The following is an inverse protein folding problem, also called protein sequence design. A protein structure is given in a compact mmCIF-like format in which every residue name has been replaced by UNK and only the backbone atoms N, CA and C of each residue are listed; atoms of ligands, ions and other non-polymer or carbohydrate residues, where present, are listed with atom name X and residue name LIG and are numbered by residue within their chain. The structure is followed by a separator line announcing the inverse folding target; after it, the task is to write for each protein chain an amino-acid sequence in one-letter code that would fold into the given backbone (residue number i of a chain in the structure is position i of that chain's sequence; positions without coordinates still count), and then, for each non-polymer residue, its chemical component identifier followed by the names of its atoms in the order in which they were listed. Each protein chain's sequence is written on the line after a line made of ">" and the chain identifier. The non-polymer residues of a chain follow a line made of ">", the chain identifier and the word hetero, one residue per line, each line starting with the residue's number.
data_IF_510803162423
#
_entry.id   IF_510803162423
#
_cell.length_a   1.000
_cell.length_b   1.000
_cell.length_c   1.000
_cell.angle_alpha   90.00
_cell.angle_beta   90.00
_cell.angle_gamma   90.00
#
_symmetry.space_group_name_H-M   'P 1'
#
loop_
_entity.id
_entity.type
_entity.pdbx_description
1 polymer ?
#
# COMPACT_ATOMS: atom_id res chain seq x y z
N UNK A 1 -37.60 15.65 -49.82
CA UNK A 1 -37.49 16.00 -48.09
C UNK A 1 -36.49 15.26 -48.47
N UNK A 2 -35.05 16.04 -47.41
CA UNK A 2 -34.13 15.48 -47.12
C UNK A 2 -33.31 16.21 -46.20
N UNK A 3 -33.37 16.90 -45.13
CA UNK A 3 -33.17 17.97 -44.19
C UNK A 3 -31.75 17.83 -44.05
N UNK A 4 -30.27 18.31 -44.14
CA UNK A 4 -29.00 18.78 -43.92
C UNK A 4 -28.95 18.47 -42.51
N UNK A 5 -27.65 17.21 -42.49
CA UNK A 5 -27.31 17.03 -41.12
C UNK A 5 -25.67 18.10 -40.26
N UNK A 6 -25.45 19.09 -40.79
CA UNK A 6 -24.35 19.61 -40.57
C UNK A 6 -25.27 20.75 -39.59
N UNK A 7 -26.61 21.24 -39.76
CA UNK A 7 -27.00 22.38 -38.22
C UNK A 7 -26.87 21.63 -37.08
N UNK A 8 -27.24 20.64 -36.84
CA UNK A 8 -27.30 20.06 -35.65
C UNK A 8 -26.20 19.95 -34.97
N UNK A 9 -25.07 19.69 -35.68
CA UNK A 9 -23.32 20.07 -34.96
C UNK A 9 -23.11 21.57 -34.10
N UNK A 10 -23.48 22.87 -34.57
CA UNK A 10 -23.08 23.82 -33.65
C UNK A 10 -24.26 24.40 -32.82
N UNK A 11 -25.26 23.63 -32.88
CA UNK A 11 -26.12 24.39 -31.82
C UNK A 11 -25.68 23.75 -29.81
N UNK A 12 -25.35 22.12 -30.60
CA UNK A 12 -24.25 21.74 -29.13
C UNK A 12 -23.63 22.56 -28.32
N UNK A 13 -22.42 22.80 -29.01
CA UNK A 13 -21.43 24.10 -28.51
C UNK A 13 -22.04 24.96 -27.59
N UNK A 14 -22.46 25.85 -28.56
CA UNK A 14 -22.89 27.27 -28.21
C UNK A 14 -24.20 26.65 -27.17
N UNK A 15 -24.73 25.64 -27.16
CA UNK A 15 -25.50 25.40 -25.50
C UNK A 15 -25.27 25.34 -24.69
N UNK A 16 -23.66 24.70 -24.46
CA UNK A 16 -22.77 24.08 -23.38
C UNK A 16 -22.06 25.21 -23.13
N UNK A 17 -21.65 26.23 -23.66
CA UNK A 17 -21.25 27.54 -23.54
C UNK A 17 -21.89 28.28 -23.37
N UNK A 18 -23.34 28.27 -23.62
CA UNK A 18 -24.17 28.89 -22.60
C UNK A 18 -24.67 28.49 -21.32
N UNK A 19 -24.51 27.43 -20.58
CA UNK A 19 -25.04 26.82 -19.96
C UNK A 19 -23.73 27.13 -18.99
N UNK A 20 -22.75 27.16 -19.73
CA UNK A 20 -21.10 27.42 -18.86
C UNK A 20 -21.23 28.97 -18.33
N UNK A 21 -21.86 29.38 -19.13
CA UNK A 21 -21.93 31.38 -18.77
C UNK A 21 -23.04 31.23 -17.88
N UNK A 22 -24.30 30.64 -17.67
CA UNK A 22 -25.30 30.46 -16.79
C UNK A 22 -24.42 29.72 -15.65
N UNK A 23 -24.14 28.59 -15.66
CA UNK A 23 -23.30 28.13 -14.27
C UNK A 23 -22.40 29.47 -14.03
N UNK A 24 -21.73 29.83 -14.60
CA UNK A 24 -20.58 30.73 -14.05
C UNK A 24 -21.37 32.05 -13.20
N UNK A 25 -22.60 32.38 -14.06
CA UNK A 25 -23.14 33.59 -13.70
C UNK A 25 -23.86 33.45 -12.16
N UNK A 26 -24.69 32.78 -12.83
CA UNK A 26 -25.37 31.88 -11.01
C UNK A 26 -24.62 30.91 -10.26
N UNK A 27 -23.62 30.80 -10.35
CA UNK A 27 -22.70 30.37 -9.55
C UNK A 27 -23.16 28.96 -9.39
N UNK A 28 -22.62 27.84 -9.79
CA UNK A 28 -22.37 26.36 -9.51
C UNK A 28 -22.05 26.28 -8.08
N UNK A 29 -22.83 25.95 -7.30
CA UNK A 29 -22.72 26.05 -5.99
C UNK A 29 -21.17 25.15 -5.55
N UNK A 30 -20.20 26.19 -5.39
CA UNK A 30 -19.01 25.56 -4.83
C UNK A 30 -19.35 25.34 -3.18
N UNK A 31 -18.85 23.85 -2.72
CA UNK A 31 -18.98 23.16 -1.92
C UNK A 31 -19.89 23.21 -0.58
N UNK A 32 -20.30 21.69 -0.64
CA UNK A 32 -20.07 21.06 0.87
C UNK A 32 -19.98 21.85 2.02
N UNK A 33 -19.91 22.96 2.36
CA UNK A 33 -20.34 23.56 3.39
C UNK A 33 -21.34 24.59 3.77
N UNK A 34 -22.24 24.15 4.96
CA UNK A 34 -23.35 24.93 5.69
C UNK A 34 -24.39 24.46 5.77
N UNK A 35 -24.96 23.80 6.94
CA UNK A 35 -26.14 23.35 7.21
C UNK A 35 -27.68 25.07 7.58
N UNK A 36 -27.55 25.03 6.43
CA UNK A 36 -28.29 26.63 7.31
C UNK A 36 -29.72 26.15 5.67
N UNK A 37 -30.77 25.61 6.84
CA UNK A 37 -32.08 25.65 6.05
C UNK A 37 -33.25 26.48 5.03
N UNK A 38 -33.74 26.10 3.97
CA UNK A 38 -33.99 26.84 3.29
C UNK A 38 -35.06 27.57 3.51
N UNK A 39 -35.10 29.47 2.77
CA UNK A 39 -36.76 30.08 2.37
C UNK A 39 -36.56 29.91 0.95
N UNK A 40 -38.32 29.55 0.96
CA UNK A 40 -38.89 29.28 0.15
C UNK A 40 -38.53 30.88 -1.23
N UNK A 41 -38.37 30.35 -2.08
CA UNK A 41 -39.34 30.14 -3.96
C UNK A 41 -38.53 29.99 -4.79
N UNK A 42 -38.74 28.97 -5.68
CA UNK A 42 -38.49 28.44 -7.12
C UNK A 42 -38.50 29.67 -8.12
N UNK A 43 -37.97 30.96 -7.81
CA UNK A 43 -38.35 32.14 -8.51
C UNK A 43 -36.45 32.81 -9.27
N UNK A 44 -36.11 31.92 -10.12
CA UNK A 44 -34.66 32.77 -10.58
C UNK A 44 -34.77 34.05 -10.83
N UNK A 45 -33.87 34.68 -9.85
CA UNK A 45 -33.84 35.63 -9.36
C UNK A 45 -32.95 35.91 -10.41
N UNK A 46 -33.62 37.20 -11.60
CA UNK A 46 -33.29 37.23 -12.92
C UNK A 46 -31.65 38.35 -12.27
N UNK A 47 -30.97 37.42 -13.40
CA UNK A 47 -29.36 38.18 -13.21
C UNK A 47 -29.31 39.91 -12.93
N UNK A 48 -30.26 40.28 -13.24
CA UNK A 48 -30.49 41.97 -13.99
C UNK A 48 -30.71 42.72 -12.19
N UNK A 49 -31.55 41.43 -11.56
CA UNK A 49 -32.23 42.16 -10.02
C UNK A 49 -31.07 41.61 -9.56
N UNK A 50 -30.27 40.64 -9.57
CA UNK A 50 -29.04 40.68 -8.57
C UNK A 50 -27.79 41.15 -8.95
N UNK A 51 -27.57 41.74 -10.45
CA UNK A 51 -26.62 42.44 -10.73
C UNK A 51 -26.70 44.47 -10.15
N UNK A 52 -28.01 44.40 -10.06
CA UNK A 52 -28.72 45.60 -9.54
C UNK A 52 -27.86 45.51 -8.13
N UNK A 53 -28.49 44.74 -7.20
CA UNK A 53 -28.28 44.70 -6.27
C UNK A 53 -26.83 45.14 -5.45
N UNK A 54 -25.79 44.01 -6.97
CA UNK A 54 -24.32 44.33 -6.77
C UNK A 54 -23.66 45.70 -6.95
N UNK A 55 -24.82 46.27 -7.84
CA UNK A 55 -23.85 47.41 -8.07
C UNK A 55 -24.53 48.66 -6.91
N UNK A 56 -25.83 48.42 -7.03
CA UNK A 56 -25.89 49.47 -5.31
C UNK A 56 -25.44 49.23 -4.12
N UNK A 57 -25.10 48.01 -4.15
CA UNK A 57 -23.78 47.31 -2.78
C UNK A 57 -22.60 47.94 -3.08
N UNK A 58 -22.69 47.87 -4.27
CA UNK A 58 -20.61 48.55 -4.68
C UNK A 58 -20.65 50.02 -4.88
N UNK A 59 -21.71 50.55 -5.19
CA UNK A 59 -22.13 52.42 -5.19
C UNK A 59 -22.21 52.33 -3.59
N UNK A 60 -22.51 51.76 -2.55
CA UNK A 60 -22.65 52.40 -1.65
C UNK A 60 -21.14 51.94 -0.68
N UNK A 61 -20.70 51.34 -1.14
CA UNK A 61 -19.13 50.61 -0.21
C UNK A 61 -18.56 51.67 -1.23
N UNK A 62 -18.55 52.02 -2.31
CA UNK A 62 -17.62 53.29 -3.37
C UNK A 62 -17.97 54.33 -2.28
N UNK A 63 -19.13 54.84 -2.46
CA UNK A 63 -19.50 55.86 -1.40
C UNK A 63 -18.79 56.50 -0.13
N UNK A 64 -18.49 55.13 0.43
CA UNK A 64 -17.96 55.21 2.17
C UNK A 64 -16.24 55.05 1.83
N UNK A 65 -15.74 54.81 0.77
CA UNK A 65 -14.37 54.49 0.15
C UNK A 65 -13.86 55.32 -1.09
N UNK A 66 -13.44 56.50 -0.64
CA UNK A 66 -12.36 56.64 -2.09
C UNK A 66 -11.08 56.12 -2.33
N UNK A 67 -10.58 55.49 -1.77
CA UNK A 67 -9.88 54.14 -2.40
C UNK A 67 -10.60 53.20 -3.33
N UNK A 68 -11.66 53.44 -2.76
CA UNK A 68 -12.32 51.93 -3.69
C UNK A 68 -13.05 52.70 -5.19
N UNK A 69 -12.96 53.98 -5.18
CA UNK A 69 -13.56 54.62 -6.20
C UNK A 69 -12.49 55.22 -6.95
N UNK A 70 -11.12 55.07 -6.32
CA UNK A 70 -10.02 55.23 -7.35
C UNK A 70 -9.50 53.66 -8.11
N UNK A 71 -9.52 52.77 -7.43
CA UNK A 71 -9.91 51.24 -7.97
C UNK A 71 -10.98 51.16 -9.05
N UNK A 72 -11.80 51.54 -8.84
CA UNK A 72 -13.09 50.92 -9.64
C UNK A 72 -12.41 52.39 -11.07
N UNK A 73 -12.68 53.34 -10.72
CA UNK A 73 -12.22 54.52 -12.08
C UNK A 73 -10.81 54.03 -12.60
N UNK A 74 -9.84 53.50 -11.75
CA UNK A 74 -8.53 52.87 -12.32
C UNK A 74 -8.98 51.35 -12.51
N UNK A 75 -9.51 50.95 -12.76
CA UNK A 75 -9.65 49.36 -12.58
C UNK A 75 -9.14 48.53 -14.25
N UNK A 76 -9.02 49.60 -15.27
CA UNK A 76 -8.66 48.65 -16.37
C UNK A 76 -6.87 48.64 -16.10
N UNK A 77 -6.29 50.06 -15.46
CA UNK A 77 -5.14 49.99 -15.00
C UNK A 77 -4.61 49.44 -13.94
N UNK A 78 -5.41 49.03 -12.86
CA UNK A 78 -4.89 47.57 -12.00
C UNK A 78 -5.37 46.16 -12.59
N UNK A 79 -5.77 46.16 -13.70
CA UNK A 79 -6.39 44.83 -14.24
C UNK A 79 -4.94 43.90 -14.04
N UNK A 80 -4.06 44.32 -14.87
CA UNK A 80 -2.52 43.54 -14.78
C UNK A 80 -2.31 43.12 -13.59
N UNK A 81 -2.62 43.98 -12.12
CA UNK A 81 -2.01 43.51 -10.72
C UNK A 81 -3.35 42.38 -10.20
N UNK A 82 -3.95 42.11 -10.33
CA UNK A 82 -5.25 41.62 -10.02
C UNK A 82 -5.13 40.43 -10.69
N UNK A 83 -5.22 40.18 -12.31
CA UNK A 83 -4.84 38.97 -12.94
C UNK A 83 -3.43 38.23 -12.44
N UNK A 84 -2.73 37.94 -11.37
CA UNK A 84 -1.58 37.81 -11.47
C UNK A 84 -2.28 36.56 -10.07
N UNK A 85 -3.26 35.73 -10.18
CA UNK A 85 -3.62 34.83 -9.27
C UNK A 85 -4.76 33.86 -10.16
N UNK A 86 -4.35 33.54 -11.10
CA UNK A 86 -4.58 32.36 -12.01
C UNK A 86 -3.42 31.29 -12.91
N UNK A 87 -2.62 31.18 -12.60
CA UNK A 87 -1.91 29.98 -13.22
C UNK A 87 -2.08 28.75 -12.35
N UNK A 88 -2.52 27.74 -13.22
CA UNK A 88 -2.34 26.93 -12.11
C UNK A 88 -1.13 25.96 -12.18
N UNK A 89 -0.71 25.27 -11.50
CA UNK A 89 0.32 24.98 -11.40
C UNK A 89 0.73 23.34 -12.80
N UNK A 90 1.52 23.69 -13.42
CA UNK A 90 2.12 22.56 -14.70
C UNK A 90 2.43 21.64 -13.92
N UNK A 91 1.41 20.40 -13.04
CA UNK A 91 1.96 19.30 -12.82
C UNK A 91 2.22 18.69 -14.02
N UNK A 92 3.31 18.36 -14.43
CA UNK A 92 4.03 16.84 -15.55
C UNK A 92 2.65 17.23 -16.66
N UNK A 93 3.15 17.30 -17.90
CA UNK A 93 3.53 16.83 -19.00
C UNK A 93 4.27 17.36 -19.99
N UNK A 94 5.76 16.50 -20.20
CA UNK A 94 6.13 16.78 -21.52
C UNK A 94 5.55 15.68 -22.13
N UNK A 95 5.35 16.60 -23.76
CA UNK A 95 5.50 15.64 -24.53
C UNK A 95 4.63 16.22 -25.89
N UNK A 96 5.83 16.84 -26.74
CA UNK A 96 6.07 16.92 -28.52
C UNK A 96 4.90 18.24 -28.69
N UNK A 97 5.51 18.69 -29.84
CA UNK A 97 5.69 19.41 -31.57
C UNK A 97 3.89 20.48 -31.33
N UNK A 98 4.52 21.28 -31.70
CA UNK A 98 3.72 22.20 -31.98
C UNK A 98 4.16 23.90 -32.41
N UNK A 99 4.66 24.24 -33.71
CA UNK A 99 5.25 24.67 -34.35
C UNK A 99 4.08 26.11 -34.53
N UNK A 100 4.71 27.21 -34.42
CA UNK A 100 3.42 28.64 -34.55
C UNK A 100 4.18 30.03 -33.88
N UNK A 101 4.81 30.67 -35.00
CA UNK A 101 4.56 32.28 -35.03
C UNK A 101 5.50 32.73 -33.78
N UNK A 102 6.23 33.88 -33.76
CA UNK A 102 6.62 34.98 -33.14
C UNK A 102 5.73 35.94 -32.80
N UNK A 103 5.45 36.35 -31.80
CA UNK A 103 5.45 38.03 -31.53
C UNK A 103 5.43 37.94 -29.99
N UNK A 104 7.20 38.44 -29.38
CA UNK A 104 7.28 38.58 -28.43
C UNK A 104 7.02 39.77 -27.25
N UNK A 105 5.36 38.95 -26.10
CA UNK A 105 5.41 38.69 -25.60
C UNK A 105 5.93 38.28 -24.12
N UNK A 106 7.20 38.67 -24.26
CA UNK A 106 7.89 37.72 -23.11
C UNK A 106 6.98 37.65 -21.84
N UNK A 107 5.96 37.01 -21.37
CA UNK A 107 5.98 36.39 -20.42
C UNK A 107 6.79 36.75 -19.07
N UNK A 108 6.74 37.75 -18.40
CA UNK A 108 7.44 38.61 -17.35
C UNK A 108 7.46 37.12 -16.60
N UNK A 109 8.47 36.22 -16.63
CA UNK A 109 8.30 34.87 -15.72
C UNK A 109 9.01 35.64 -14.51
N UNK A 110 8.65 35.10 -13.07
CA UNK A 110 8.72 35.71 -12.10
C UNK A 110 10.36 35.43 -11.51
N UNK A 111 10.62 34.36 -12.47
CA UNK A 111 12.41 34.17 -12.82
C UNK A 111 13.28 36.34 -13.42
N UNK A 112 12.49 36.51 -14.30
CA UNK A 112 12.79 37.89 -14.78
C UNK A 112 12.92 38.88 -13.96
N UNK A 113 11.94 38.79 -12.64
CA UNK A 113 11.04 40.17 -11.94
C UNK A 113 12.50 39.87 -11.17
N UNK A 114 13.55 39.04 -10.85
CA UNK A 114 14.96 38.82 -9.85
C UNK A 114 16.28 39.28 -10.22
N UNK A 115 16.55 40.18 -9.86
CA UNK A 115 18.32 40.42 -10.18
C UNK A 115 19.11 39.25 -10.05
N UNK A 116 19.94 38.88 -11.08
CA UNK A 116 20.77 38.30 -11.18
C UNK A 116 21.74 37.78 -10.07
N UNK A 117 21.92 38.45 -9.32
CA UNK A 117 22.84 38.91 -8.32
C UNK A 117 21.65 37.78 -7.00
N UNK A 118 20.61 38.09 -7.07
CA UNK A 118 19.50 37.59 -6.43
C UNK A 118 19.55 35.50 -6.83
N UNK A 119 19.54 36.15 -7.93
CA UNK A 119 19.35 34.57 -8.70
C UNK A 119 20.64 33.53 -8.63
N UNK A 120 21.70 34.12 -8.53
CA UNK A 120 23.21 33.44 -8.38
C UNK A 120 23.26 33.01 -6.09
N UNK A 121 22.62 34.28 -5.70
CA UNK A 121 23.13 34.41 -4.60
C UNK A 121 21.85 32.60 -4.13
N UNK A 122 20.76 32.68 -4.68
CA UNK A 122 19.40 31.66 -4.32
C UNK A 122 20.03 30.26 -4.97
N UNK A 123 20.68 30.22 -6.22
CA UNK A 123 21.62 29.38 -6.44
C UNK A 123 22.87 28.70 -5.31
N UNK A 124 23.73 29.43 -4.64
CA UNK A 124 24.87 29.29 -4.08
C UNK A 124 24.02 28.86 -2.50
N UNK A 125 22.79 29.48 -1.89
CA UNK A 125 21.83 28.62 -0.88
C UNK A 125 21.70 27.44 -1.22
N UNK A 126 20.52 27.23 -1.98
CA UNK A 126 19.96 25.89 -2.48
C UNK A 126 21.07 24.67 -3.51
N UNK A 127 22.38 25.18 -3.13
CA UNK A 127 23.62 24.19 -4.12
C UNK A 127 23.72 23.15 -2.93
N UNK A 128 23.50 23.22 -1.63
CA UNK A 128 23.49 21.76 -1.06
C UNK A 128 22.42 20.86 -0.98
N UNK A 129 21.33 21.03 -1.22
CA UNK A 129 20.08 20.81 -1.55
C UNK A 129 20.05 20.02 -3.29
N UNK A 130 20.69 20.79 -4.46
CA UNK A 130 20.85 20.30 -5.33
C UNK A 130 22.06 18.88 -5.32
N UNK A 131 22.98 19.48 -4.72
CA UNK A 131 24.11 18.12 -4.54
C UNK A 131 23.72 16.80 -3.85
N UNK A 132 22.33 16.73 -3.04
CA UNK A 132 21.48 15.95 -2.45
C UNK A 132 20.98 15.23 -3.49
N UNK A 133 19.86 16.24 -3.96
CA UNK A 133 18.65 15.73 -4.70
C UNK A 133 19.59 14.93 -6.18
N UNK A 134 20.93 15.32 -6.43
CA UNK A 134 21.72 14.56 -7.54
C UNK A 134 22.11 13.33 -7.01
N UNK A 135 22.75 13.21 -6.17
CA UNK A 135 23.09 11.90 -5.33
C UNK A 135 21.83 10.86 -4.90
N UNK A 136 20.66 11.55 -4.88
CA UNK A 136 19.20 10.59 -4.46
C UNK A 136 19.08 10.36 -6.14
N UNK A 137 18.65 10.77 -6.57
CA UNK A 137 18.62 10.78 -8.35
C UNK A 137 19.24 9.92 -8.89
N UNK A 138 21.22 9.42 -8.42
CA UNK A 138 21.80 9.23 -9.01
C UNK A 138 21.36 7.26 -8.23
N UNK A 139 21.06 7.42 -6.83
CA UNK A 139 21.35 6.27 -5.74
C UNK A 139 19.37 5.61 -6.41
N UNK A 140 19.04 6.22 -6.88
CA UNK A 140 17.57 6.18 -8.01
C UNK A 140 17.68 4.99 -8.72
N UNK A 141 18.76 5.92 -9.86
CA UNK A 141 19.20 4.99 -10.89
C UNK A 141 19.49 3.88 -10.72
N UNK A 142 21.07 4.10 -9.61
CA UNK A 142 21.28 2.57 -9.38
C UNK A 142 20.20 1.24 -8.88
N UNK A 143 19.50 1.79 -8.09
CA UNK A 143 18.47 0.98 -7.64
C UNK A 143 17.53 0.54 -9.14
N UNK A 144 17.55 1.47 -10.22
CA UNK A 144 16.83 1.14 -11.21
C UNK A 144 17.24 -0.13 -12.23
N UNK A 145 18.74 -0.04 -12.56
CA UNK A 145 19.47 -0.63 -13.09
C UNK A 145 19.83 -1.72 -11.97
N UNK A 146 19.24 -1.94 -11.19
CA UNK A 146 18.84 -3.30 -10.20
C UNK A 146 17.71 -3.83 -10.45
N UNK A 147 17.07 -3.16 -11.33
CA UNK A 147 15.56 -3.99 -11.30
C UNK A 147 15.00 -4.03 -9.63
N UNK A 148 15.06 -2.88 -9.27
CA UNK A 148 14.35 -2.88 -7.99
C UNK A 148 13.23 -1.83 -8.15
N UNK A 149 12.92 -1.86 -9.43
CA UNK A 149 11.72 -1.03 -8.97
C UNK A 149 10.31 -1.38 -9.37
N UNK A 150 9.91 -1.11 -8.40
CA UNK A 150 8.47 -2.38 -8.40
C UNK A 150 8.25 -3.75 -7.62
N UNK A 151 9.05 -3.59 -6.83
CA UNK A 151 8.47 -4.94 -5.97
C UNK A 151 9.37 -6.38 -6.87
N UNK A 152 10.16 -6.11 -7.26
CA UNK A 152 10.40 -7.12 -8.44
C UNK A 152 9.79 -8.48 -8.38
N UNK A 153 9.71 -9.17 -7.37
CA UNK A 153 9.30 -10.57 -7.12
C UNK A 153 8.30 -11.11 -6.12
N UNK A 154 7.88 -9.40 -5.39
CA UNK A 154 7.46 -9.65 -4.37
C UNK A 154 5.52 -10.10 -4.66
N UNK A 155 5.30 -9.90 -5.98
CA UNK A 155 4.24 -10.80 -7.12
C UNK A 155 4.37 -12.21 -6.55
N UNK A 156 5.41 -12.32 -7.03
CA UNK A 156 5.47 -14.26 -7.33
C UNK A 156 5.47 -14.49 -5.90
N UNK A 157 6.54 -14.13 -4.70
CA UNK A 157 6.22 -14.15 -3.13
C UNK A 157 4.69 -14.33 -2.89
N UNK A 158 3.44 -13.53 -3.03
CA UNK A 158 2.55 -13.75 -2.21
C UNK A 158 1.45 -14.90 -2.73
N UNK A 159 2.18 -15.52 -4.59
CA UNK A 159 1.30 -16.51 -4.98
C UNK A 159 2.02 -17.51 -3.93
N UNK A 160 3.37 -17.53 -3.46
CA UNK A 160 3.87 -18.43 -2.93
C UNK A 160 3.54 -18.67 -1.05
N UNK A 161 2.77 -17.79 -0.65
CA UNK A 161 2.41 -17.88 0.50
C UNK A 161 0.92 -18.88 0.94
N UNK A 162 0.51 -18.98 -0.14
CA UNK A 162 -0.87 -20.66 0.03
C UNK A 162 0.03 -21.69 -0.12
N UNK A 163 0.98 -22.01 -0.85
CA UNK A 163 1.86 -23.01 -0.78
C UNK A 163 2.44 -23.21 0.32
N UNK A 164 3.00 -21.98 0.93
CA UNK A 164 3.58 -21.81 2.46
C UNK A 164 2.46 -22.38 3.72
N UNK A 165 1.83 -22.19 3.72
CA UNK A 165 0.41 -22.37 4.72
C UNK A 165 0.36 -23.73 4.38
N UNK A 166 -0.15 -24.46 2.98
CA UNK A 166 -0.11 -25.91 2.58
C UNK A 166 0.89 -26.56 3.06
N UNK A 167 1.86 -26.29 3.00
CA UNK A 167 3.59 -26.71 3.38
C UNK A 167 3.67 -27.02 5.35
N UNK A 168 3.27 -25.88 5.86
CA UNK A 168 3.20 -25.74 7.20
C UNK A 168 1.84 -26.70 7.94
N UNK A 169 1.03 -26.77 7.00
CA UNK A 169 -0.32 -27.41 7.77
C UNK A 169 0.12 -29.22 7.42
N UNK A 170 1.29 -29.43 6.73
CA UNK A 170 1.38 -30.81 6.30
C UNK A 170 2.61 -31.16 6.57
N UNK A 171 3.23 -30.25 7.05
CA UNK A 171 4.34 -30.53 8.13
C UNK A 171 4.13 -30.76 9.32
N UNK A 172 2.94 -29.87 9.87
CA UNK A 172 2.21 -30.18 11.27
C UNK A 172 1.54 -31.77 11.43
N UNK A 173 1.25 -31.79 10.29
CA UNK A 173 0.32 -33.49 10.49
C UNK A 173 1.31 -34.44 10.59
N UNK A 174 2.23 -34.32 9.34
CA UNK A 174 3.39 -35.54 9.36
C UNK A 174 4.23 -35.50 11.11
N UNK A 175 4.43 -34.55 11.45
CA UNK A 175 4.93 -34.30 12.83
C UNK A 175 3.96 -34.68 14.25
N UNK A 176 2.42 -34.79 13.90
CA UNK A 176 1.52 -35.36 14.95
C UNK A 176 1.69 -37.31 14.55
N UNK A 177 2.12 -37.42 13.08
CA UNK A 177 1.74 -38.91 12.70
C UNK A 177 3.29 -39.13 13.54
N UNK A 178 4.59 -38.74 12.68
CA UNK A 178 5.36 -39.25 13.65
C UNK A 178 5.93 -39.20 15.32
N UNK A 179 5.24 -38.32 15.77
CA UNK A 179 4.55 -38.65 17.33
C UNK A 179 3.95 -39.62 17.31
N UNK A 180 2.61 -39.73 16.83
CA UNK A 180 2.58 -41.05 17.23
C UNK A 180 3.06 -42.68 17.20
N UNK A 181 3.61 -42.68 15.72
CA UNK A 181 4.69 -43.80 15.44
C UNK A 181 5.40 -44.19 16.56
N UNK A 182 6.30 -42.89 16.76
CA UNK A 182 7.24 -42.91 18.13
C UNK A 182 6.74 -43.48 18.64
N UNK A 183 5.42 -43.29 19.77
CA UNK A 183 4.91 -43.43 20.60
C UNK A 183 4.57 -45.04 20.74
N UNK A 184 4.01 -45.54 19.08
CA UNK A 184 3.79 -47.03 19.21
C UNK A 184 5.39 -47.70 19.03
N UNK A 185 6.50 -47.54 18.70
CA UNK A 185 7.28 -47.91 18.85
C UNK A 185 8.17 -48.40 20.41
N UNK A 186 7.71 -46.86 20.75
CA UNK A 186 8.87 -46.89 22.33
C UNK A 186 7.58 -47.96 23.15
N UNK A 187 6.19 -47.90 23.20
CA UNK A 187 5.25 -49.08 23.74
C UNK A 187 5.91 -50.21 23.75
N UNK A 188 6.20 -50.87 21.91
CA UNK A 188 7.11 -52.34 21.88
C UNK A 188 8.17 -52.58 22.37
N UNK A 189 8.89 -51.44 22.29
CA UNK A 189 10.47 -51.40 23.32
C UNK A 189 10.04 -51.74 24.65
N UNK A 190 9.21 -51.35 25.05
CA UNK A 190 9.52 -51.40 26.66
C UNK A 190 8.45 -52.76 26.71
N UNK A 191 7.61 -53.31 26.02
CA UNK A 191 6.93 -54.94 25.84
C UNK A 191 8.49 -55.52 25.76
N UNK A 192 8.47 -55.45 24.72
CA UNK A 192 10.04 -56.40 24.57
C UNK A 192 11.01 -56.04 25.49
N UNK A 193 11.13 -55.05 26.29
CA UNK A 193 12.27 -55.20 27.42
C UNK A 193 11.64 -55.91 28.48
N UNK A 194 10.70 -55.76 28.90
CA UNK A 194 9.10 -56.21 29.75
C UNK A 194 9.44 -58.05 29.59
N UNK A 195 9.42 -58.45 28.66
CA UNK A 195 9.40 -59.79 27.47
C UNK A 195 10.74 -60.44 27.68
N UNK A 196 11.84 -59.83 27.58
CA UNK A 196 13.20 -59.80 27.72
C UNK A 196 13.70 -60.51 29.66
N UNK A 197 13.02 -59.33 30.63
CA UNK A 197 13.01 -59.43 31.72
C UNK A 197 12.67 -60.53 32.21
N UNK A 198 11.49 -60.51 32.13
CA UNK A 198 10.80 -62.27 32.50
C UNK A 198 10.93 -63.47 32.13
N UNK A 199 11.60 -63.36 31.19
CA UNK A 199 12.34 -64.84 30.24
C UNK A 199 13.77 -64.78 30.29
N UNK A 200 14.35 -63.70 30.84
CA UNK A 200 15.80 -63.96 31.81
C UNK A 200 15.31 -64.77 33.26
N UNK A 201 14.25 -63.82 33.81
CA UNK A 201 14.28 -64.54 34.89
C UNK A 201 13.43 -66.09 34.96
N UNK A 202 12.98 -66.50 33.99
CA UNK A 202 12.38 -67.50 33.77
C UNK A 202 13.37 -68.66 33.89
N UNK A 203 14.76 -68.08 32.91
CA UNK A 203 15.83 -69.01 32.57
C UNK A 203 16.84 -69.29 33.86
N UNK A 204 16.39 -67.99 34.65
CA UNK A 204 17.37 -68.23 35.91
C UNK A 204 16.73 -69.30 37.37
N UNK A 205 14.98 -69.48 37.38
CA UNK A 205 14.75 -70.17 37.57
C UNK A 205 14.98 -71.50 37.32
N UNK A 206 14.53 -72.03 35.91
CA UNK A 206 15.11 -72.80 35.58
C UNK A 206 16.39 -73.62 35.53
N UNK A 207 17.47 -72.90 35.61
CA UNK A 207 18.75 -73.16 35.86
C UNK A 207 18.72 -73.78 37.72
N UNK A 208 18.42 -72.71 38.36
CA UNK A 208 18.37 -73.59 39.75
C UNK A 208 17.13 -74.45 39.93
N UNK A 209 16.69 -74.68 39.39
CA UNK A 209 15.52 -75.83 39.67
C UNK A 209 16.75 -77.43 39.15
N UNK A 210 17.30 -76.98 37.84
CA UNK A 210 18.25 -78.07 37.13
C UNK A 210 19.50 -78.25 38.32
N UNK A 211 20.07 -77.45 38.74
CA UNK A 211 21.17 -77.25 39.83
C UNK A 211 20.77 -78.36 40.79
N UNK A 212 19.29 -77.93 41.57
CA UNK A 212 18.65 -78.54 42.64
C UNK A 212 18.73 -80.16 42.54
N UNK A 213 17.94 -80.39 40.96
CA UNK A 213 17.72 -81.93 40.87
C UNK A 213 18.68 -82.80 40.48
N UNK A 214 20.53 -81.57 39.87
CA UNK A 214 21.69 -82.04 39.31
C UNK A 214 22.08 -82.50 40.71
N UNK A 215 22.27 -81.70 42.34
CA UNK A 215 22.69 -82.01 43.14
C UNK A 215 22.04 -83.51 43.87
N UNK A 216 20.18 -83.17 43.68
CA UNK A 216 19.56 -84.63 44.17
C UNK A 216 20.03 -85.62 43.73
N UNK A 217 20.44 -85.83 42.24
CA UNK A 217 21.27 -87.13 41.59
C UNK A 217 22.10 -87.68 41.89
N UNK A 218 23.21 -86.46 42.02
CA UNK A 218 24.48 -86.94 42.41
C UNK A 218 24.70 -87.47 44.18
N UNK A 219 23.54 -86.78 45.08
CA UNK A 219 23.62 -87.29 46.18
C UNK A 219 22.93 -88.65 46.37
N UNK A 220 22.28 -88.79 45.37
CA UNK A 220 21.60 -90.57 44.78
C UNK A 220 22.47 -91.44 44.33
N UNK A 221 23.33 -91.14 43.76
CA UNK A 221 24.59 -91.70 42.99
C UNK A 221 25.34 -92.36 43.70
N UNK A 222 25.73 -91.13 44.76
CA UNK A 222 26.52 -91.11 45.88
C UNK A 222 26.00 -92.64 46.74
N UNK A 223 25.06 -91.99 47.51
CA UNK A 223 24.41 -93.11 48.08
C UNK A 223 24.18 -94.42 47.40
N UNK A 224 23.97 -94.44 46.20
CA UNK A 224 24.12 -96.01 45.49
C UNK A 224 25.51 -96.52 45.54
N UNK A 225 26.11 -95.81 45.67
CA UNK A 225 27.80 -96.53 45.40
C UNK A 225 28.54 -96.76 46.24
N UNK A 226 27.81 -96.32 47.24
CA UNK A 226 28.25 -96.75 49.12
C UNK A 226 27.65 -97.92 49.18
N UNK A 227 26.28 -98.21 48.84
CA UNK A 227 25.71 -99.40 49.14
C UNK A 227 25.96 -100.65 48.05
N UNK A 228 26.36 -100.38 47.32
CA UNK A 228 27.19 -101.22 46.21
C UNK A 228 28.63 -101.98 46.96
N UNK A 229 29.32 -100.85 47.39
CA UNK A 229 30.58 -101.31 47.92
C UNK A 229 30.43 -102.18 48.95
N UNK A 230 29.62 -101.55 49.87
CA UNK A 230 28.97 -102.70 51.20
C UNK A 230 28.59 -103.87 51.18
N UNK A 231 28.13 -104.34 49.86
CA UNK A 231 27.70 -105.23 49.04
C UNK A 231 28.73 -106.26 48.87
N UNK A 232 29.76 -106.13 48.47
CA UNK A 232 31.32 -106.75 48.17
C UNK A 232 32.46 -106.70 48.68
#
# INVERSE_FOLDING_TARGET
>A
MGSDPLAESSIIPLELRLRALEAQVLGVGSSLSDRVEPPHDGRAVSVNLRVGEIHDKLEAASSSSDALKRLINGYQQYLPLLTLSHEPTPTSQKDSSGQGTAEDETAITPSDLLSDEVKLAMVLEAAGDIRTAERDLRDIELLRSRGVEGAGTLEEVISLKSNLASGIRAAQSRGRDLGAARKQVGELLMRYNDYTSTMSDLFLDVHRRLEVMEETVARAERARRKELAERY
#
